data_IF_858810028017
#
_entry.id   IF_858810028017
#
_cell.length_a   1.000
_cell.length_b   1.000
_cell.length_c   1.000
_cell.angle_alpha   90.00
_cell.angle_beta   90.00
_cell.angle_gamma   90.00
#
_symmetry.space_group_name_H-M   'P 1'
#
loop_
_entity.id
_entity.type
_entity.pdbx_description
1 polymer ?
#
# COMPACT_ATOMS: atom_id res chain seq x y z
N UNK A 1 -5.19 -3.39 -21.18
CA UNK A 1 -4.90 -3.43 -20.10
C UNK A 1 -6.01 -4.07 -19.24
N UNK A 2 -7.12 -3.70 -19.45
CA UNK A 2 -8.21 -3.88 -18.77
C UNK A 2 -8.52 -5.46 -18.55
N UNK A 3 -8.49 -6.27 -20.02
CA UNK A 3 -8.63 -7.81 -19.41
C UNK A 3 -7.64 -8.40 -19.06
N UNK A 4 -6.32 -8.17 -19.17
CA UNK A 4 -5.36 -8.36 -18.52
C UNK A 4 -5.25 -8.38 -16.89
N UNK A 5 -5.32 -7.54 -16.33
CA UNK A 5 -5.87 -7.39 -15.05
C UNK A 5 -6.52 -7.98 -14.36
N UNK A 6 -8.15 -8.62 -14.89
CA UNK A 6 -8.52 -9.35 -14.30
C UNK A 6 -8.14 -11.26 -14.77
N UNK A 7 -7.26 -11.47 -15.68
CA UNK A 7 -6.66 -13.14 -15.87
C UNK A 7 -5.23 -12.51 -15.23
N UNK A 8 -4.74 -11.70 -14.15
CA UNK A 8 -3.51 -11.44 -13.31
C UNK A 8 -4.43 -12.33 -11.97
N UNK A 9 -4.24 -13.63 -11.68
CA UNK A 9 -4.56 -14.41 -10.48
C UNK A 9 -3.70 -13.86 -9.49
N UNK A 10 -4.08 -13.06 -8.61
CA UNK A 10 -3.50 -12.89 -7.54
C UNK A 10 -4.40 -13.91 -6.47
N UNK A 11 -3.09 -14.37 -6.06
CA UNK A 11 -3.11 -15.49 -4.88
C UNK A 11 -2.43 -14.66 -3.93
N UNK A 12 -2.99 -14.41 -2.75
CA UNK A 12 -2.46 -14.00 -1.51
C UNK A 12 -1.46 -15.18 -0.91
N UNK A 13 -0.23 -15.26 -1.33
CA UNK A 13 0.87 -16.26 -0.70
C UNK A 13 1.22 -15.42 1.24
N UNK A 14 1.32 -16.30 1.72
CA UNK A 14 2.24 -16.36 2.97
C UNK A 14 3.38 -15.50 3.45
N UNK A 15 3.84 -14.70 4.35
CA UNK A 15 5.02 -14.28 4.37
C UNK A 15 6.11 -15.58 4.31
N UNK A 16 7.44 -15.46 4.33
CA UNK A 16 8.18 -16.48 4.17
C UNK A 16 8.46 -17.41 5.83
N UNK A 17 8.49 -16.15 6.38
CA UNK A 17 8.54 -16.54 8.13
C UNK A 17 7.38 -15.98 8.41
N UNK A 18 5.90 -17.01 8.35
CA UNK A 18 5.00 -16.47 8.96
C UNK A 18 4.41 -16.69 10.71
N UNK A 19 4.34 -15.57 11.37
CA UNK A 19 3.72 -15.66 12.59
C UNK A 19 2.64 -16.55 12.48
N UNK A 20 2.12 -16.89 13.82
CA UNK A 20 0.67 -17.28 14.22
C UNK A 20 -0.57 -15.90 13.81
N UNK A 21 -0.02 -15.32 13.89
CA UNK A 21 -1.22 -13.76 13.34
C UNK A 21 -1.06 -13.88 12.00
N UNK A 22 0.13 -13.72 11.09
CA UNK A 22 -0.10 -13.97 9.88
C UNK A 22 -1.40 -15.09 9.37
N UNK A 23 -1.02 -16.25 10.04
CA UNK A 23 -1.74 -17.43 9.65
C UNK A 23 -3.15 -17.54 9.49
N UNK A 24 -3.89 -16.43 10.87
CA UNK A 24 -4.61 -16.42 11.10
C UNK A 24 -5.55 -15.05 10.20
N UNK A 25 -4.76 -14.02 9.61
CA UNK A 25 -5.05 -13.27 9.37
C UNK A 25 -5.14 -13.75 7.42
N UNK A 26 -4.34 -14.41 7.21
CA UNK A 26 -4.23 -15.37 5.69
C UNK A 26 -5.67 -15.86 5.58
N UNK A 27 -6.06 -16.36 6.31
CA UNK A 27 -7.76 -17.37 6.50
C UNK A 27 -8.52 -16.52 6.56
N UNK A 28 -8.77 -15.48 7.37
CA UNK A 28 -9.38 -14.40 7.10
C UNK A 28 -9.56 -14.13 6.18
N UNK A 29 -8.79 -13.67 5.38
CA UNK A 29 -8.70 -12.60 3.90
C UNK A 29 -8.73 -14.06 2.94
N UNK A 30 -9.00 -14.75 3.18
CA UNK A 30 -9.25 -16.26 2.68
C UNK A 30 -10.73 -16.12 2.34
N UNK A 31 -11.10 -16.19 3.62
CA UNK A 31 -12.59 -16.50 4.04
C UNK A 31 -13.45 -15.01 3.15
N UNK A 32 -12.83 -13.85 3.61
CA UNK A 32 -13.45 -12.77 3.46
C UNK A 32 -13.55 -12.81 1.88
N UNK A 33 -12.19 -12.78 0.83
CA UNK A 33 -12.31 -13.17 -0.59
C UNK A 33 -13.35 -13.92 -1.37
N UNK A 34 -13.88 -15.40 -0.43
CA UNK A 34 -14.80 -16.23 -1.20
C UNK A 34 -16.52 -15.93 -0.53
N UNK A 35 -16.43 -15.15 0.38
CA UNK A 35 -17.82 -15.00 1.25
C UNK A 35 -18.71 -13.93 0.18
N UNK A 36 -17.97 -12.95 -0.62
CA UNK A 36 -18.85 -12.52 -1.81
C UNK A 36 -18.35 -12.49 -3.20
N UNK A 37 -18.59 -12.50 -4.40
CA UNK A 37 -18.44 -12.27 -5.70
C UNK A 37 -16.98 -10.97 -5.49
N UNK A 38 -17.42 -10.20 -5.29
CA UNK A 38 -17.36 -8.51 -5.86
C UNK A 38 -15.92 -8.25 -4.75
N UNK A 39 -15.47 -9.07 -3.47
CA UNK A 39 -14.56 -8.87 -2.37
C UNK A 39 -13.52 -9.66 -3.36
N UNK A 40 -13.24 -10.73 -4.10
CA UNK A 40 -11.61 -10.57 -4.77
C UNK A 40 -11.68 -9.49 -5.70
N UNK A 41 -12.22 -9.44 -6.56
CA UNK A 41 -11.71 -8.18 -7.42
C UNK A 41 -11.09 -6.81 -6.68
N UNK A 42 -12.05 -6.49 -5.60
CA UNK A 42 -12.05 -5.12 -4.77
C UNK A 42 -10.36 -5.81 -3.75
N UNK A 43 -10.10 -6.91 -3.54
CA UNK A 43 -9.06 -7.30 -2.82
C UNK A 43 -7.64 -7.03 -3.67
N UNK A 44 -7.75 -7.35 -5.07
CA UNK A 44 -7.08 -7.56 -6.02
C UNK A 44 -6.45 -6.19 -6.45
N UNK A 45 -7.66 -5.21 -6.54
CA UNK A 45 -7.80 -4.07 -6.54
C UNK A 45 -6.66 -3.55 -5.47
N UNK A 46 -6.67 -3.59 -4.35
CA UNK A 46 -5.76 -2.65 -3.31
C UNK A 46 -4.53 -3.46 -3.16
N UNK A 47 -4.34 -4.85 -3.55
CA UNK A 47 -3.15 -5.83 -3.82
C UNK A 47 -2.70 -4.64 -4.98
N UNK A 48 -2.80 -4.34 -5.64
CA UNK A 48 -2.25 -3.15 -6.90
C UNK A 48 -2.07 -1.68 -6.69
N UNK A 49 -2.67 -1.51 -5.67
CA UNK A 49 -2.36 0.04 -5.15
C UNK A 49 -0.94 -0.25 -4.35
N UNK A 50 -1.05 -1.27 -3.52
CA UNK A 50 0.09 -1.29 -2.68
C UNK A 50 1.28 -1.76 -3.65
N UNK A 51 1.10 -2.77 -4.93
CA UNK A 51 1.98 -3.06 -5.67
C UNK A 51 2.41 -1.79 -6.53
N UNK A 52 2.22 -0.55 -6.96
CA UNK A 52 2.43 0.58 -7.59
C UNK A 52 3.06 1.24 -6.31
N UNK A 53 2.64 1.22 -5.89
CA UNK A 53 3.87 2.47 -4.28
C UNK A 53 4.94 1.75 -4.19
N UNK A 54 5.28 0.35 -4.40
CA UNK A 54 6.26 -0.09 -4.24
C UNK A 54 7.22 -0.09 -5.40
N UNK A 55 6.55 -0.54 -6.93
CA UNK A 55 7.80 0.10 -8.17
C UNK A 55 7.62 1.08 -8.29
N UNK A 56 6.72 2.01 -8.04
CA UNK A 56 7.09 3.71 -8.20
C UNK A 56 8.68 3.92 -7.60
N UNK A 57 8.43 3.64 -6.22
CA UNK A 57 9.82 3.66 -5.47
C UNK A 57 10.79 2.66 -5.75
N UNK A 58 11.08 1.79 -6.28
CA UNK A 58 11.89 0.86 -6.24
C UNK A 58 12.35 1.74 -8.37
N UNK A 59 11.59 2.17 -9.02
CA UNK A 59 11.84 3.04 -10.35
C UNK A 59 12.61 3.88 -9.79
N UNK A 60 11.97 4.67 -9.45
CA UNK A 60 12.43 6.43 -9.07
C UNK A 60 13.94 5.80 -8.27
N UNK A 61 13.92 4.83 -7.45
CA UNK A 61 15.71 4.80 -7.12
C UNK A 61 16.51 4.16 -7.71
N UNK A 62 15.46 2.82 -8.98
CA UNK A 62 17.20 2.54 -10.14
C UNK A 62 17.36 4.01 -10.81
N UNK A 63 16.43 5.08 -11.26
CA UNK A 63 16.48 6.04 -12.38
C UNK A 63 17.96 6.66 -11.38
N UNK A 64 17.75 6.71 -9.88
CA UNK A 64 18.80 7.63 -9.66
C UNK A 64 19.79 7.49 -9.90
N UNK A 65 20.65 6.21 -9.68
CA UNK A 65 21.43 4.87 -8.80
C UNK A 65 21.78 5.02 -10.88
N UNK A 66 21.12 4.99 -12.00
CA UNK A 66 21.69 4.68 -13.03
C UNK A 66 21.81 5.57 -13.62
N UNK A 67 21.58 7.11 -13.37
CA UNK A 67 21.37 7.65 -14.10
C UNK A 67 21.72 9.66 -13.05
N UNK A 68 22.74 9.48 -12.70
CA UNK A 68 22.98 10.20 -11.80
C UNK A 68 23.40 11.95 -11.90
N UNK A 69 23.23 11.94 -13.45
CA UNK A 69 23.24 13.56 -14.07
C UNK A 69 22.48 14.27 -14.71
N UNK A 70 21.72 14.68 -15.26
CA UNK A 70 20.70 15.73 -15.97
C UNK A 70 19.14 15.28 -15.37
N UNK A 71 19.26 13.91 -15.72
CA UNK A 71 18.30 12.78 -15.85
C UNK A 71 18.04 13.03 -13.75
N UNK A 72 18.76 12.42 -13.42
CA UNK A 72 19.20 12.37 -11.90
C UNK A 72 18.65 13.59 -11.11
N UNK A 73 19.41 14.62 -11.52
CA UNK A 73 19.02 16.12 -10.57
C UNK A 73 17.60 16.57 -11.06
N UNK A 74 17.36 16.25 -11.91
CA UNK A 74 15.70 16.65 -12.00
C UNK A 74 14.86 15.87 -11.47
N UNK A 75 14.79 14.41 -11.72
CA UNK A 75 14.05 13.76 -10.80
C UNK A 75 14.77 14.61 -9.28
N UNK A 76 15.53 14.48 -8.90
CA UNK A 76 15.36 14.56 -7.30
C UNK A 76 14.72 16.06 -6.93
N UNK A 77 14.93 17.35 -8.31
CA UNK A 77 14.02 18.43 -8.28
C UNK A 77 12.62 17.81 -7.70
N UNK A 78 12.19 17.07 -8.65
CA UNK A 78 10.65 16.81 -8.44
C UNK A 78 10.63 16.06 -6.95
N UNK A 79 11.43 14.91 -6.51
CA UNK A 79 11.54 14.34 -5.63
C UNK A 79 11.08 15.19 -4.09
N UNK A 80 11.76 16.61 -4.17
CA UNK A 80 12.36 17.62 -3.13
C UNK A 80 10.68 18.09 -2.94
N UNK A 81 9.67 18.42 -3.90
CA UNK A 81 8.62 18.85 -4.42
C UNK A 81 7.68 17.76 -3.59
N UNK A 82 7.79 16.54 -4.30
CA UNK A 82 6.70 15.58 -3.64
C UNK A 82 6.80 15.45 -2.45
N UNK A 83 8.14 15.65 -1.23
CA UNK A 83 8.98 15.83 -0.07
C UNK A 83 7.59 16.32 0.84
N UNK A 84 7.94 17.98 -0.17
CA UNK A 84 7.08 18.78 0.65
C UNK A 84 5.61 18.86 0.35
N UNK A 85 5.05 18.19 -0.22
CA UNK A 85 3.42 17.95 -0.46
C UNK A 85 2.61 16.89 0.29
N UNK A 86 3.94 15.91 0.55
CA UNK A 86 3.78 14.87 1.39
C UNK A 86 2.75 15.08 2.65
N UNK A 87 2.05 14.31 2.73
CA UNK A 87 1.48 14.55 4.41
C UNK A 87 2.45 13.79 5.60
N UNK A 88 2.23 14.77 6.76
CA UNK A 88 2.37 14.15 7.69
C UNK A 88 2.25 12.90 8.62
N UNK A 89 3.07 12.59 9.29
CA UNK A 89 1.88 11.02 10.64
C UNK A 89 1.13 11.91 11.19
N UNK A 90 1.34 13.49 11.19
CA UNK A 90 0.31 14.60 12.46
C UNK A 90 -0.50 14.64 11.39
N UNK A 91 -0.92 15.10 10.00
CA UNK A 91 -1.54 14.89 9.13
C UNK A 91 -2.64 13.85 8.90
N UNK A 92 -2.20 12.85 9.05
CA UNK A 92 -2.23 11.41 8.17
C UNK A 92 -3.35 10.94 9.63
N UNK A 93 -3.29 11.23 10.89
CA UNK A 93 -4.29 10.61 12.00
C UNK A 93 -5.44 11.76 12.36
N UNK A 94 -4.97 13.20 12.03
CA UNK A 94 -6.34 14.10 11.44
C UNK A 94 -7.36 13.44 10.91
N UNK A 95 -6.46 13.35 9.75
CA UNK A 95 -7.67 12.58 8.39
C UNK A 95 -8.07 11.37 8.82
N UNK A 96 -7.79 10.23 9.62
CA UNK A 96 -8.05 9.22 10.20
C UNK A 96 -9.27 9.84 10.99
N UNK A 97 -8.90 10.60 12.62
CA UNK A 97 -10.09 11.43 12.83
C UNK A 97 -11.10 12.26 12.51
N UNK A 98 -11.01 12.55 10.88
CA UNK A 98 -12.29 12.57 10.22
C UNK A 98 -12.99 11.52 9.85
N UNK A 99 -12.48 10.15 9.72
CA UNK A 99 -13.09 8.97 8.83
C UNK A 99 -12.22 8.58 8.04
N UNK A 100 -11.11 8.81 7.42
CA UNK A 100 -10.26 8.30 6.48
C UNK A 100 -9.96 6.99 6.62
N UNK A 101 -10.39 6.16 5.96
CA UNK A 101 -9.48 4.91 6.23
C UNK A 101 -7.98 4.41 6.53
N UNK A 102 -7.43 3.96 7.57
CA UNK A 102 -6.23 3.59 8.63
C UNK A 102 -5.45 3.08 7.04
N UNK A 103 -5.83 2.20 6.34
CA UNK A 103 -4.79 2.22 5.40
C UNK A 103 -4.11 2.72 4.51
N UNK A 104 -5.10 3.84 4.32
CA UNK A 104 -4.61 4.91 3.16
C UNK A 104 -3.86 5.66 3.81
N UNK A 105 -3.30 6.09 5.60
CA UNK A 105 -2.22 6.01 6.17
C UNK A 105 -1.33 5.57 5.80
N UNK A 106 -1.18 4.37 5.99
CA UNK A 106 -0.31 3.02 5.79
C UNK A 106 0.56 2.82 4.43
N UNK A 107 -0.42 3.25 3.41
CA UNK A 107 0.15 3.57 1.44
C UNK A 107 0.89 4.41 1.47
N UNK A 108 0.10 5.83 2.27
CA UNK A 108 1.38 6.79 2.50
C UNK A 108 2.52 6.76 3.11
N UNK A 109 3.01 5.83 4.17
CA UNK A 109 4.03 6.05 4.81
C UNK A 109 5.15 4.76 3.88
N UNK A 110 4.14 4.17 3.45
CA UNK A 110 5.18 2.90 2.78
C UNK A 110 5.52 3.78 1.57
N UNK A 111 4.57 4.58 0.77
CA UNK A 111 5.40 5.51 -0.15
C UNK A 111 5.95 6.28 0.33
N UNK A 112 6.48 6.94 0.77
CA UNK A 112 7.31 8.06 2.07
C UNK A 112 8.68 7.36 2.34
N UNK A 113 8.38 6.07 2.64
CA UNK A 113 9.73 5.31 3.56
C UNK A 113 10.43 4.65 1.54
N UNK A 114 9.70 4.23 1.13
CA UNK A 114 9.85 3.33 -0.20
C UNK A 114 11.10 4.71 -1.44
N UNK A 115 10.00 5.86 -1.47
CA UNK A 115 11.08 6.77 -2.27
C UNK A 115 11.85 7.42 -1.29
N UNK A 116 11.99 7.96 0.24
CA UNK A 116 12.84 9.09 0.57
C UNK A 116 13.64 7.87 1.64
N UNK A 117 13.19 6.98 2.18
CA UNK A 117 14.00 6.27 3.03
C UNK A 117 13.97 6.42 4.44
N UNK A 118 12.69 7.83 4.24
CA UNK A 118 12.04 8.28 5.73
C UNK A 118 10.59 8.50 5.74
N UNK A 119 10.28 8.77 7.41
CA UNK A 119 9.06 8.78 7.24
C UNK A 119 8.48 10.31 7.60
N UNK A 120 7.63 11.44 7.41
CA UNK A 120 7.71 12.41 7.54
C UNK A 120 6.53 13.11 9.08
N UNK A 121 7.53 12.50 9.67
CA UNK A 121 6.85 13.24 10.99
C UNK A 121 6.42 14.29 11.26
N UNK A 122 5.18 14.76 12.11
CA UNK A 122 4.74 16.15 12.60
C UNK A 122 5.40 16.22 13.59
N UNK A 123 4.54 17.05 14.58
CA UNK A 123 5.21 17.66 16.26
C UNK A 123 4.98 16.34 17.38
N UNK A 124 4.61 15.53 16.75
CA UNK A 124 3.90 14.87 17.61
C UNK A 124 4.47 13.48 17.64
N UNK A 125 4.69 12.69 19.18
CA UNK A 125 5.81 11.52 18.34
C UNK A 125 4.97 9.90 18.42
N UNK A 126 5.37 9.07 17.89
CA UNK A 126 4.65 8.10 17.28
C UNK A 126 4.21 7.11 18.21
N UNK A 127 2.72 6.49 18.38
CA UNK A 127 2.13 5.85 19.34
C UNK A 127 1.22 5.07 18.76
N UNK A 128 1.02 4.92 17.35
CA UNK A 128 -0.06 4.21 16.94
C UNK A 128 0.44 2.53 16.67
N UNK A 129 -0.83 1.94 17.20
CA UNK A 129 -0.52 0.33 16.64
C UNK A 129 0.24 0.37 14.69
N UNK A 130 -1.00 0.96 14.24
CA UNK A 130 -0.61 0.77 12.47
C UNK A 130 1.03 0.90 12.14
N UNK A 131 1.09 2.15 12.88
CA UNK A 131 2.23 2.49 12.44
C UNK A 131 3.29 1.92 13.19
N UNK A 132 3.34 1.37 14.02
CA UNK A 132 4.58 0.40 14.71
C UNK A 132 4.75 -0.76 13.52
N UNK A 133 3.11 -1.52 12.63
CA UNK A 133 3.16 -2.18 11.76
C UNK A 133 4.19 -1.86 11.43
N UNK A 134 3.96 -0.66 10.17
CA UNK A 134 4.72 -0.27 9.66
C UNK A 134 6.56 -0.47 9.60
N UNK A 135 6.91 -0.28 10.85
CA UNK A 135 8.41 -0.03 11.32
C UNK A 135 8.59 -2.07 11.21
N UNK A 136 7.72 -2.51 11.53
CA UNK A 136 7.95 -4.04 11.65
C UNK A 136 8.18 -4.61 10.32
N UNK A 137 7.64 -3.81 9.17
CA UNK A 137 7.58 -4.47 7.82
C UNK A 137 8.96 -3.38 7.30
N UNK A 138 9.66 -2.67 7.59
CA UNK A 138 10.42 -2.02 7.23
C UNK A 138 11.74 -2.80 6.65
N UNK A 139 12.08 -4.06 7.17
CA UNK A 139 13.28 -5.43 6.77
C UNK A 139 12.48 -5.96 5.38
N UNK A 140 11.39 -6.22 5.11
CA UNK A 140 10.82 -6.76 3.84
C UNK A 140 10.99 -5.34 2.89
N UNK A 141 10.49 -4.58 2.83
CA UNK A 141 10.74 -3.12 2.30
C UNK A 141 11.81 -2.74 1.68
N UNK A 142 12.84 -2.86 2.91
CA UNK A 142 14.30 -2.65 2.09
C UNK A 142 14.75 -3.91 1.30
N UNK A 143 14.24 -5.30 1.76
CA UNK A 143 14.88 -6.19 1.08
C UNK A 143 14.33 -5.89 -0.86
N UNK A 144 13.25 -6.00 -0.46
CA UNK A 144 12.31 -5.85 -1.65
C UNK A 144 12.47 -4.50 -2.91
N UNK A 145 13.15 -3.11 -1.92
CA UNK A 145 13.61 -2.36 -2.87
C UNK A 145 15.10 -2.39 -3.67
N UNK A 146 15.53 -3.65 -3.06
CA UNK A 146 17.33 -3.79 -3.32
C UNK A 146 16.98 -4.75 -4.78
N UNK A 147 15.57 -5.72 -4.63
CA UNK A 147 15.34 -6.83 -5.43
C UNK A 147 15.13 -6.13 -6.89
N UNK A 148 15.98 -6.73 -7.71
CA UNK A 148 15.28 -6.88 -9.54
C UNK A 148 14.48 -7.45 -9.89
N UNK A 149 13.58 -8.21 -8.69
CA UNK A 149 12.56 -9.31 -9.33
C UNK A 149 11.20 -8.75 -8.80
N UNK A 150 10.45 -8.81 -9.61
CA UNK A 150 9.21 -7.90 -9.54
C UNK A 150 8.28 -8.94 -9.03
N UNK A 151 8.61 -9.86 -8.76
CA UNK A 151 7.99 -11.81 -8.16
C UNK A 151 8.73 -11.35 -6.71
N UNK A 152 9.60 -11.05 -6.15
CA UNK A 152 9.99 -10.43 -4.61
C UNK A 152 8.88 -9.36 -4.38
N UNK A 153 8.86 -8.32 -5.38
CA UNK A 153 7.70 -7.46 -5.14
C UNK A 153 5.93 -7.87 -4.34
N UNK A 154 5.60 -8.42 -5.70
CA UNK A 154 4.64 -9.11 -5.34
C UNK A 154 4.38 -10.14 -4.10
N UNK A 155 5.86 -10.79 -3.47
CA UNK A 155 5.47 -11.21 -2.02
C UNK A 155 5.44 -10.27 -0.95
N UNK A 156 6.18 -9.18 -1.32
CA UNK A 156 6.20 -8.13 -0.35
C UNK A 156 4.93 -7.52 0.07
N UNK A 157 4.31 -7.30 -1.27
CA UNK A 157 2.71 -6.77 -1.80
C UNK A 157 1.76 -8.06 -0.92
N UNK A 158 1.87 -9.57 -0.87
CA UNK A 158 1.09 -10.28 0.45
C UNK A 158 1.15 -9.93 1.46
N UNK A 159 2.69 -9.90 1.65
CA UNK A 159 2.73 -9.74 3.09
C UNK A 159 2.22 -8.69 3.97
N UNK A 160 2.45 -7.30 3.27
CA UNK A 160 1.46 -5.94 3.66
C UNK A 160 0.05 -6.64 4.04
N UNK A 161 -0.51 -6.92 2.54
CA UNK A 161 -1.91 -7.67 2.75
C UNK A 161 -2.50 -8.57 4.26
N UNK A 162 -1.83 -9.61 4.43
CA UNK A 162 -1.55 -10.27 5.35
C UNK A 162 -1.65 -9.51 6.83
N UNK A 163 -0.45 -8.87 6.97
CA UNK A 163 -0.02 -8.43 8.44
C UNK A 163 -1.24 -7.23 8.65
N UNK A 164 -1.48 -6.38 7.79
CA UNK A 164 -2.17 -5.37 7.64
C UNK A 164 -4.21 -5.61 7.22
N UNK A 165 -4.18 -6.60 7.66
CA UNK A 165 -5.59 -7.58 7.50
C UNK A 165 -7.32 -6.76 7.56
N UNK A 166 -6.92 -6.33 9.05
CA UNK A 166 -7.94 -5.89 9.64
C UNK A 166 -8.37 -4.11 8.52
N UNK A 167 -7.27 -3.45 8.78
CA UNK A 167 -6.88 -2.09 7.66
C UNK A 167 -7.14 -2.44 6.46
N UNK A 168 -6.67 -3.36 5.55
CA UNK A 168 -7.13 -3.94 4.38
C UNK A 168 -8.44 -4.03 4.28
N UNK A 169 -9.00 -4.78 5.36
CA UNK A 169 -10.66 -5.09 4.65
C UNK A 169 -11.43 -4.28 5.37
N UNK A 170 -11.03 -3.21 5.81
CA UNK A 170 -11.88 -1.60 6.55
C UNK A 170 -11.77 -0.68 5.08
N UNK A 171 -10.80 -0.55 4.54
CA UNK A 171 -10.72 0.26 2.97
C UNK A 171 -11.03 -0.43 2.18
N UNK A 172 -11.10 -2.00 2.01
CA UNK A 172 -12.02 -2.62 1.24
C UNK A 172 -13.67 -2.13 1.32
N UNK A 173 -14.21 -2.45 2.80
CA UNK A 173 -15.61 -2.18 3.06
C UNK A 173 -15.66 -0.65 2.50
N UNK A 174 -14.84 0.47 3.19
CA UNK A 174 -15.23 1.72 2.69
C UNK A 174 -15.38 1.65 1.25
N UNK A 175 -14.64 1.25 0.35
CA UNK A 175 -14.81 0.99 -1.08
C UNK A 175 -15.99 0.77 -1.37
N UNK A 176 -16.39 -0.40 -0.86
CA UNK A 176 -17.83 -1.14 -1.11
C UNK A 176 -19.13 -0.19 -0.88
N UNK A 177 -19.19 0.83 0.13
CA UNK A 177 -20.04 1.58 0.94
C UNK A 177 -20.20 2.73 -0.06
N UNK A 178 -18.45 3.27 -0.99
CA UNK A 178 -18.93 4.44 -1.59
C UNK A 178 -19.55 4.04 -2.96
N UNK A 179 -19.22 2.98 -3.83
CA UNK A 179 -19.52 2.05 -4.74
C UNK A 179 -21.20 2.04 -4.19
N UNK A 180 -21.94 1.84 -3.22
CA UNK A 180 -23.36 1.55 -3.28
C UNK A 180 -23.89 3.05 -3.07
N UNK A 181 -23.35 4.29 -2.89
CA UNK A 181 -23.66 5.42 -2.19
C UNK A 181 -23.38 5.98 -3.96
N UNK A 182 -22.77 5.56 -4.82
CA UNK A 182 -22.78 6.24 -5.67
C UNK A 182 -23.94 5.91 -6.88
N UNK A 183 -24.38 4.60 -6.80
CA UNK A 183 -25.41 3.94 -7.53
C UNK A 183 -26.69 4.61 -7.17
N UNK A 184 -26.48 4.64 -5.64
CA UNK A 184 -28.19 5.09 -5.35
C UNK A 184 -28.39 7.04 -5.42
N UNK A 185 -26.87 7.37 -5.87
CA UNK A 185 -26.83 9.01 -6.30
C UNK A 185 -26.94 9.12 -7.72
N UNK A 186 -27.32 7.77 -8.29
CA UNK A 186 -27.60 7.93 -10.18
C UNK A 186 -25.88 8.43 -10.90
N UNK A 187 -25.06 8.17 -10.22
CA UNK A 187 -23.63 8.35 -10.15
C UNK A 187 -22.90 6.95 -10.97
N UNK A 188 -23.45 6.43 -11.08
CA UNK A 188 -23.21 4.96 -11.78
C UNK A 188 -23.57 4.42 -12.85
N UNK A 189 -23.78 5.28 -13.92
CA UNK A 189 -24.44 5.13 -14.89
C UNK A 189 -23.64 5.40 -15.96
N UNK A 190 -22.84 4.82 -17.03
CA UNK A 190 -22.28 4.72 -18.45
C UNK A 190 -21.36 3.66 -18.38
#
# INVERSE_FOLDING_TARGET
YGQEISACRWYPEPPTLPTVKDRVNERALWDYAQAEPENLPLLARVAHEVGNVLEDAYIENRILEAFPGTLGQSLDFLREWQWNDMLTVTQLKEREAQGQPVFFSLLQLFLSYGKFGELKYGEEPFTEEHIRTVFELLPELDEDLQSRSGKERWKTVNTILIRCWEQVREYVEAIKRQHQEDKAAGKGGS
#
